data_IF_425700461830
#
_entry.id   IF_425700461830
#
_cell.length_a   1.000
_cell.length_b   1.000
_cell.length_c   1.000
_cell.angle_alpha   90.00
_cell.angle_beta   90.00
_cell.angle_gamma   90.00
#
_symmetry.space_group_name_H-M   'P 1'
#
loop_
_entity.id
_entity.type
_entity.pdbx_description
1 polymer ?
#
# COMPACT_ATOMS: atom_id res chain seq x y z
N UNK A 1 23.80 17.82 -11.05
CA UNK A 1 22.82 16.85 -11.12
C UNK A 1 22.87 15.85 -10.25
N UNK A 2 22.41 15.40 -8.98
CA UNK A 2 22.76 14.30 -7.78
C UNK A 2 21.66 13.33 -8.09
N UNK A 3 22.38 12.36 -9.17
CA UNK A 3 21.89 10.98 -9.23
C UNK A 3 22.40 10.41 -8.53
N UNK A 4 21.34 9.28 -7.42
CA UNK A 4 21.88 8.31 -6.52
C UNK A 4 22.72 7.25 -7.01
N UNK A 5 24.07 7.04 -7.17
CA UNK A 5 25.05 6.18 -7.36
C UNK A 5 24.51 4.83 -7.00
N UNK A 6 25.14 4.07 -8.61
CA UNK A 6 24.55 2.35 -7.77
C UNK A 6 24.80 2.05 -6.57
N UNK A 7 26.11 2.38 -5.82
CA UNK A 7 26.21 2.04 -4.50
C UNK A 7 25.49 2.38 -3.50
N UNK A 8 24.82 3.51 -3.71
CA UNK A 8 23.19 4.27 -2.65
C UNK A 8 22.29 3.27 -2.92
N UNK A 9 21.50 3.10 -4.08
CA UNK A 9 20.52 1.99 -4.12
C UNK A 9 20.88 0.48 -4.14
N UNK A 10 22.11 0.48 -3.55
CA UNK A 10 22.56 -0.86 -3.19
C UNK A 10 22.57 -0.95 -1.80
N UNK A 11 23.06 0.19 -0.91
CA UNK A 11 23.23 0.14 0.39
C UNK A 11 21.50 0.56 0.47
N UNK A 12 20.63 0.87 0.16
CA UNK A 12 19.02 1.28 0.45
C UNK A 12 18.36 -0.02 0.29
N UNK A 13 19.04 -0.43 -0.65
CA UNK A 13 18.23 -2.34 -1.09
C UNK A 13 18.77 -3.55 -0.04
N UNK A 14 19.95 -2.75 0.76
CA UNK A 14 19.80 -3.90 1.83
C UNK A 14 19.44 -3.86 3.06
N UNK A 15 18.89 -2.77 3.66
CA UNK A 15 18.41 -2.07 5.06
C UNK A 15 17.34 -2.54 4.94
N UNK A 16 17.26 -3.32 6.04
CA UNK A 16 15.79 -4.48 6.34
C UNK A 16 14.85 -3.57 7.26
N UNK A 17 15.09 -2.82 8.13
CA UNK A 17 14.65 -1.96 8.95
C UNK A 17 14.01 -1.22 8.64
N UNK A 18 12.40 -0.89 8.83
CA UNK A 18 12.11 0.13 7.98
C UNK A 18 12.25 1.77 8.85
N UNK A 19 12.96 1.92 9.99
CA UNK A 19 13.01 2.79 10.69
C UNK A 19 14.02 3.59 10.28
N UNK A 20 15.02 2.58 10.26
CA UNK A 20 16.79 3.68 9.29
C UNK A 20 16.09 3.94 7.75
N UNK A 21 15.64 3.25 7.10
CA UNK A 21 15.11 3.89 5.76
C UNK A 21 13.82 5.64 6.11
N UNK A 22 12.97 5.09 7.10
CA UNK A 22 12.34 6.69 7.48
C UNK A 22 13.30 7.95 7.77
N UNK A 23 14.17 7.13 8.45
CA UNK A 23 15.82 7.96 9.50
C UNK A 23 16.20 9.08 8.16
N UNK A 24 16.50 8.22 6.76
CA UNK A 24 17.42 8.42 6.05
C UNK A 24 16.66 9.07 4.85
N UNK A 25 15.03 8.94 4.61
CA UNK A 25 14.55 9.31 3.59
C UNK A 25 14.15 11.03 3.73
N UNK A 26 14.22 11.80 4.42
CA UNK A 26 13.92 13.21 4.49
C UNK A 26 15.40 13.48 3.72
N UNK A 27 16.42 13.20 3.62
CA UNK A 27 17.46 13.61 2.74
C UNK A 27 17.68 12.88 1.64
N UNK A 28 17.05 11.43 1.08
CA UNK A 28 16.71 10.88 -0.08
C UNK A 28 15.73 11.83 -0.80
N UNK A 29 14.54 12.45 -0.40
CA UNK A 29 13.96 13.62 -1.07
C UNK A 29 14.50 15.02 -1.21
N UNK A 30 15.43 15.41 -0.68
CA UNK A 30 15.79 16.61 -0.68
C UNK A 30 17.12 16.24 -2.09
N UNK A 31 17.41 15.60 -1.82
CA UNK A 31 18.28 15.10 -2.82
C UNK A 31 18.17 14.89 -4.33
N UNK A 32 17.07 14.44 -4.39
CA UNK A 32 16.10 14.53 -5.29
C UNK A 32 15.44 15.33 -5.80
N UNK A 33 15.23 16.70 -4.94
CA UNK A 33 15.12 18.28 -4.76
C UNK A 33 13.22 18.36 -4.87
N UNK A 34 13.29 17.67 -3.84
CA UNK A 34 11.65 17.81 -2.95
C UNK A 34 11.75 17.96 -1.73
N UNK A 35 11.20 19.33 -1.10
CA UNK A 35 11.50 19.86 0.36
C UNK A 35 10.31 19.34 1.24
N UNK A 36 9.11 18.64 0.39
CA UNK A 36 7.83 17.81 1.50
C UNK A 36 7.93 16.28 0.77
N UNK A 37 7.69 15.86 2.14
CA UNK A 37 6.93 13.96 1.45
C UNK A 37 5.88 13.62 2.35
N UNK A 38 5.22 13.14 2.00
CA UNK A 38 4.31 11.86 3.24
C UNK A 38 4.64 10.58 2.85
N UNK A 39 4.23 9.43 3.81
CA UNK A 39 4.71 8.51 3.55
C UNK A 39 3.24 7.78 4.73
N UNK A 40 2.68 7.11 3.73
CA UNK A 40 1.41 6.44 4.18
C UNK A 40 1.41 4.76 3.70
N UNK A 41 0.86 4.58 5.34
CA UNK A 41 0.65 2.51 5.23
C UNK A 41 -0.28 2.73 5.35
N UNK A 42 -1.06 1.51 4.60
CA UNK A 42 -2.57 1.67 4.58
C UNK A 42 -3.19 0.04 4.89
N UNK A 43 -3.51 -0.29 5.53
CA UNK A 43 -4.36 -1.74 6.06
C UNK A 43 -5.58 -1.78 5.89
N UNK A 44 -6.22 -2.95 5.39
CA UNK A 44 -7.83 -2.75 5.29
C UNK A 44 -8.25 -2.90 6.80
N UNK A 45 -9.04 -2.07 7.20
CA UNK A 45 -9.63 -2.17 9.01
C UNK A 45 -9.04 -1.17 9.61
N UNK A 46 -8.27 -0.82 9.33
CA UNK A 46 -7.01 0.05 10.44
C UNK A 46 -6.99 1.71 9.83
N UNK A 47 -6.76 2.13 10.90
CA UNK A 47 -6.46 3.74 10.66
C UNK A 47 -5.20 4.14 9.86
N UNK A 48 -5.01 4.88 8.58
CA UNK A 48 -3.63 5.30 8.09
C UNK A 48 -2.51 5.47 8.70
N UNK A 49 -1.36 4.93 9.04
CA UNK A 49 0.03 5.25 9.50
C UNK A 49 0.73 6.52 8.67
N UNK A 50 1.05 7.51 9.19
CA UNK A 50 1.63 8.93 8.40
C UNK A 50 2.79 9.31 8.77
N UNK A 51 3.67 9.32 8.17
CA UNK A 51 4.84 10.07 8.49
C UNK A 51 5.38 11.26 7.08
N UNK A 52 5.65 12.25 7.85
CA UNK A 52 5.67 13.54 7.10
C UNK A 52 6.34 14.59 7.38
N UNK A 53 6.79 15.62 6.46
CA UNK A 53 7.86 16.77 7.04
C UNK A 53 6.59 18.14 6.48
N UNK A 54 5.52 17.68 6.42
CA UNK A 54 4.72 18.74 6.31
C UNK A 54 4.71 19.87 7.31
N UNK A 55 3.63 21.13 7.10
CA UNK A 55 3.81 22.63 8.60
C UNK A 55 3.08 21.76 9.43
N UNK A 56 3.05 21.75 10.67
CA UNK A 56 2.60 21.18 11.79
C UNK A 56 0.75 22.12 11.54
N UNK A 57 0.67 23.23 11.03
CA UNK A 57 -0.82 24.09 10.93
C UNK A 57 -1.35 23.08 9.76
N UNK A 58 -0.62 22.96 8.70
CA UNK A 58 -1.09 21.70 7.72
C UNK A 58 -1.72 20.76 7.95
N UNK A 59 -0.68 19.98 9.04
CA UNK A 59 -0.99 18.57 9.51
C UNK A 59 -2.54 18.68 10.71
N UNK A 60 -2.72 19.58 11.46
CA UNK A 60 -3.68 20.12 12.38
C UNK A 60 -4.55 20.24 11.43
N UNK A 61 -4.83 21.25 10.52
CA UNK A 61 -6.13 21.61 9.50
C UNK A 61 -6.15 20.15 8.80
N UNK A 62 -5.72 19.51 8.66
CA UNK A 62 -6.15 18.09 7.73
C UNK A 62 -6.75 17.22 8.50
N UNK A 63 -6.37 17.07 9.75
CA UNK A 63 -7.31 16.56 11.09
C UNK A 63 -8.26 16.69 11.61
N UNK A 64 -8.45 18.15 11.57
CA UNK A 64 -9.50 18.91 12.02
C UNK A 64 -10.48 18.60 11.11
N UNK A 65 -10.38 18.80 9.86
CA UNK A 65 -11.78 18.48 9.03
C UNK A 65 -11.83 17.25 8.45
N UNK A 66 -10.80 16.19 8.71
CA UNK A 66 -11.26 14.90 8.21
C UNK A 66 -11.09 14.81 7.08
N UNK A 67 -9.82 15.47 6.41
CA UNK A 67 -9.79 15.68 4.78
C UNK A 67 -9.07 14.12 4.28
N UNK A 68 -8.79 13.32 5.02
CA UNK A 68 -8.43 12.04 4.33
C UNK A 68 -9.67 11.33 3.75
N UNK A 69 -10.83 11.77 4.11
CA UNK A 69 -11.78 10.56 3.32
C UNK A 69 -11.64 11.57 2.00
N UNK A 70 -11.43 12.81 2.00
CA UNK A 70 -11.65 13.56 0.52
C UNK A 70 -10.35 14.20 -0.60
N UNK A 71 -9.40 13.43 0.42
CA UNK A 71 -7.91 13.78 -0.09
C UNK A 71 -7.95 13.38 -1.31
N UNK A 72 -7.67 14.28 -2.67
CA UNK A 72 -7.63 13.99 -4.45
C UNK A 72 -6.49 13.25 -4.61
N UNK A 73 -5.73 13.67 -3.76
CA UNK A 73 -4.09 12.93 -4.03
C UNK A 73 -4.83 11.32 -3.63
N UNK A 74 -5.04 11.00 -2.67
CA UNK A 74 -5.39 9.03 -2.10
C UNK A 74 -6.31 9.18 -3.22
N UNK A 75 -7.30 9.14 -3.57
CA UNK A 75 -8.04 9.57 -4.36
C UNK A 75 -7.81 8.56 -5.62
N UNK A 76 -7.19 9.84 -6.82
CA UNK A 76 -6.01 9.47 -7.58
C UNK A 76 -5.07 8.50 -7.62
N UNK A 77 -4.39 8.69 -6.48
CA UNK A 77 -2.86 7.76 -6.62
C UNK A 77 -3.51 5.74 -5.81
N UNK A 78 -4.40 5.98 -5.05
CA UNK A 78 -5.06 4.63 -4.72
C UNK A 78 -5.34 3.93 -5.57
N UNK A 79 -5.36 4.00 -6.94
CA UNK A 79 -6.13 3.13 -7.87
C UNK A 79 -4.84 3.25 -9.09
N UNK A 80 -3.84 4.02 -8.74
CA UNK A 80 -2.78 3.91 -9.58
C UNK A 80 -1.75 3.16 -9.23
N UNK A 81 -1.00 2.53 -10.82
CA UNK A 81 0.36 1.48 -10.49
C UNK A 81 1.28 2.48 -11.02
N UNK A 82 1.23 3.32 -11.63
CA UNK A 82 1.95 4.29 -12.10
C UNK A 82 2.46 5.54 -11.36
N UNK A 83 3.31 6.61 -11.24
CA UNK A 83 3.45 7.66 -10.97
C UNK A 83 2.09 8.42 -11.24
N UNK A 84 1.79 9.20 -10.08
CA UNK A 84 0.65 10.19 -10.79
C UNK A 84 0.91 11.69 -10.38
N UNK A 85 1.48 12.47 -11.38
CA UNK A 85 1.08 13.62 -11.50
C UNK A 85 0.16 14.98 -11.01
N UNK A 86 0.76 15.93 -10.17
CA UNK A 86 -0.46 16.87 -9.91
C UNK A 86 -0.42 17.94 -10.66
N UNK A 87 -1.42 17.70 -11.64
CA UNK A 87 -1.81 18.76 -12.86
C UNK A 87 -2.46 19.10 -12.63
N UNK A 88 -2.87 20.31 -13.64
CA UNK A 88 -3.95 21.51 -13.48
C UNK A 88 -5.47 20.19 -13.57
N UNK A 89 -5.34 19.43 -13.88
CA UNK A 89 -6.37 18.53 -14.14
C UNK A 89 -6.88 17.75 -12.83
N UNK A 90 -6.34 17.43 -12.14
CA UNK A 90 -5.90 17.01 -10.88
C UNK A 90 -6.66 17.94 -9.64
N UNK A 91 -5.56 19.20 -9.77
CA UNK A 91 -6.29 20.05 -9.34
C UNK A 91 -7.48 20.82 -9.43
N UNK A 92 -8.02 20.90 -10.64
CA UNK A 92 -9.69 21.14 -10.73
C UNK A 92 -10.55 20.41 -10.04
N UNK A 93 -10.16 18.89 -9.82
CA UNK A 93 -11.15 18.06 -9.13
C UNK A 93 -11.87 18.04 -7.56
N UNK A 94 -10.71 19.50 -6.95
CA UNK A 94 -10.69 19.39 -5.56
C UNK A 94 -9.83 21.09 -5.47
N UNK A 95 -10.51 21.68 -6.14
CA UNK A 95 -9.37 23.38 -6.25
C UNK A 95 -9.40 24.02 -4.39
N UNK A 96 -10.12 24.20 -3.78
CA UNK A 96 -9.87 24.69 -2.11
C UNK A 96 -9.20 23.68 -1.67
N UNK A 97 -8.74 22.47 -1.71
CA UNK A 97 -8.01 21.80 -1.26
C UNK A 97 -6.34 21.85 -1.46
N UNK A 98 -6.51 22.04 -2.70
CA UNK A 98 -5.14 22.66 -3.26
C UNK A 98 -4.64 23.67 -2.86
N UNK A 99 -5.90 24.61 -3.51
CA UNK A 99 -5.28 25.68 -3.11
C UNK A 99 -4.63 26.24 -1.36
N UNK A 100 -5.54 25.71 -0.35
CA UNK A 100 -5.06 25.52 0.99
C UNK A 100 -3.51 24.57 1.12
N UNK A 101 -3.71 23.78 0.22
CA UNK A 101 -2.03 22.65 0.29
C UNK A 101 -1.09 23.46 -0.21
N UNK A 102 -1.23 24.16 -1.31
CA UNK A 102 -0.42 25.45 -1.84
C UNK A 102 -0.39 26.38 -1.51
N UNK A 103 -0.95 27.22 -0.24
CA UNK A 103 -0.64 28.26 0.27
C UNK A 103 0.36 27.82 1.55
N UNK A 104 0.82 26.43 1.84
CA UNK A 104 1.75 26.19 2.58
C UNK A 104 3.20 25.48 1.87
N UNK A 105 2.97 25.65 1.06
CA UNK A 105 4.31 25.55 0.02
C UNK A 105 4.07 23.89 -0.33
N UNK A 106 3.22 23.01 -0.72
CA UNK A 106 3.19 21.73 -0.95
C UNK A 106 2.49 22.10 -2.37
N UNK A 107 2.88 22.90 -3.51
CA UNK A 107 2.45 23.36 -4.68
C UNK A 107 2.53 22.59 -5.75
N UNK A 108 4.05 22.17 -6.07
CA UNK A 108 4.40 21.15 -7.65
C UNK A 108 4.38 19.97 -6.87
N UNK A 109 4.28 19.02 -7.03
CA UNK A 109 4.60 17.38 -6.37
C UNK A 109 3.95 16.04 -7.61
N UNK A 110 4.24 14.88 -6.86
CA UNK A 110 3.36 13.91 -7.84
C UNK A 110 3.49 12.99 -6.31
N UNK A 111 2.74 11.91 -6.71
CA UNK A 111 2.56 10.51 -5.79
C UNK A 111 2.81 9.16 -6.60
N UNK A 112 3.33 8.22 -5.77
CA UNK A 112 3.61 6.51 -6.46
C UNK A 112 2.67 5.87 -5.07
N UNK A 113 2.11 4.92 -5.83
CA UNK A 113 1.50 3.80 -4.88
C UNK A 113 2.06 2.59 -4.95
N UNK A 114 2.30 2.07 -4.35
CA UNK A 114 2.59 0.26 -4.64
C UNK A 114 1.68 -0.79 -3.14
N UNK A 115 1.02 -1.29 -3.91
CA UNK A 115 0.12 -2.63 -3.33
C UNK A 115 0.96 -3.80 -3.44
N UNK A 116 0.44 -4.23 -2.39
CA UNK A 116 0.87 -5.82 -2.04
C UNK A 116 -0.73 -7.15 -2.09
N UNK A 117 -0.88 -8.24 -2.60
CA UNK A 117 -1.73 -8.89 -2.33
C UNK A 117 -2.57 -8.90 -1.41
N UNK A 118 -2.03 -8.45 0.19
CA UNK A 118 -2.46 -8.84 1.24
C UNK A 118 -3.87 -7.51 1.00
N UNK A 119 -4.04 -6.92 0.63
CA UNK A 119 -4.73 -5.81 1.15
C UNK A 119 -3.71 -4.16 1.51
N UNK A 120 -2.30 -4.55 1.61
CA UNK A 120 -1.77 -3.58 2.05
C UNK A 120 -1.33 -2.46 1.03
N UNK A 121 -1.06 -1.00 1.46
CA UNK A 121 -0.82 -0.21 0.40
C UNK A 121 0.04 1.01 0.88
N UNK A 122 1.10 0.93 0.46
CA UNK A 122 2.17 1.90 0.57
C UNK A 122 1.71 3.38 -0.71
N UNK A 123 1.97 4.78 0.29
CA UNK A 123 1.70 5.86 -0.61
C UNK A 123 3.15 6.68 -0.39
N UNK A 124 3.71 7.14 -1.40
CA UNK A 124 4.48 8.52 -1.39
C UNK A 124 4.53 9.44 -2.00
N UNK A 125 4.31 10.66 -1.13
CA UNK A 125 3.67 11.63 -2.03
C UNK A 125 5.47 12.71 -1.87
N UNK A 126 5.98 13.39 -2.64
CA UNK A 126 6.82 14.49 -2.88
C UNK A 126 6.26 15.94 -3.52
N UNK A 127 6.91 16.32 -3.16
CA UNK A 127 6.45 18.19 -3.41
C UNK A 127 7.42 19.29 -3.09
N UNK A 128 7.19 20.38 -3.89
CA UNK A 128 8.17 21.36 -3.22
C UNK A 128 7.23 22.81 -3.88
N UNK A 129 7.80 24.08 -2.92
CA UNK A 129 6.61 25.50 -3.10
C UNK A 129 7.28 25.95 -4.76
N UNK A 130 8.32 25.58 -5.26
CA UNK A 130 8.91 26.49 -6.28
C UNK A 130 9.35 25.71 -7.79
N UNK A 131 9.20 25.42 -8.92
CA UNK A 131 9.52 25.08 -9.78
C UNK A 131 8.57 24.12 -10.62
N UNK A 132 8.18 24.44 -11.48
CA UNK A 132 7.03 23.55 -12.04
C UNK A 132 7.96 21.81 -12.66
N UNK A 133 7.18 20.54 -12.30
CA UNK A 133 7.72 19.48 -12.65
C UNK A 133 7.26 19.69 -14.11
N UNK A 134 8.38 19.22 -14.72
CA UNK A 134 8.01 19.09 -16.31
C UNK A 134 8.20 17.44 -16.58
N UNK A 135 7.30 17.35 -17.75
CA UNK A 135 7.55 15.81 -17.98
C UNK A 135 8.27 14.98 -18.29
N UNK A 136 9.75 15.59 -18.74
CA UNK A 136 11.22 15.24 -18.69
C UNK A 136 11.85 14.93 -16.98
N UNK A 137 11.86 16.20 -15.87
CA UNK A 137 11.92 15.90 -14.86
C UNK A 137 11.14 14.68 -14.31
N UNK A 138 9.74 14.69 -14.29
CA UNK A 138 9.01 13.84 -13.86
C UNK A 138 9.35 12.08 -14.64
N UNK A 139 9.26 11.71 -15.66
CA UNK A 139 10.30 10.64 -16.07
C UNK A 139 11.49 10.41 -15.75
N UNK A 140 12.86 11.18 -15.26
CA UNK A 140 13.79 11.20 -15.20
C UNK A 140 14.20 10.64 -13.26
N UNK A 141 13.21 10.96 -12.70
CA UNK A 141 13.08 11.27 -11.21
C UNK A 141 11.57 9.96 -10.91
N UNK A 142 10.71 9.48 -11.85
CA UNK A 142 10.03 8.33 -11.76
C UNK A 142 10.64 7.15 -11.13
N UNK A 143 11.51 6.63 -12.10
CA UNK A 143 12.06 5.27 -11.33
C UNK A 143 12.86 5.39 -9.65
N UNK A 144 13.52 7.15 -9.46
CA UNK A 144 13.90 6.74 -7.77
C UNK A 144 12.74 6.72 -6.73
N UNK A 145 11.55 7.65 -7.09
CA UNK A 145 10.49 7.50 -6.15
C UNK A 145 9.67 6.28 -6.33
N UNK A 146 9.90 5.37 -7.43
CA UNK A 146 9.11 4.23 -7.39
C UNK A 146 10.18 3.41 -6.60
N UNK A 147 11.20 3.06 -7.13
CA UNK A 147 12.21 2.23 -6.00
C UNK A 147 12.47 3.06 -4.87
N UNK A 148 11.75 3.95 -4.40
CA UNK A 148 12.32 4.19 -3.25
C UNK A 148 10.99 3.77 -2.02
N UNK A 149 9.78 4.21 -2.81
CA UNK A 149 8.53 3.49 -2.43
C UNK A 149 8.43 2.37 -2.27
N UNK A 150 8.63 1.50 -3.30
CA UNK A 150 8.99 -0.13 -3.71
C UNK A 150 9.61 -0.51 -2.05
N UNK A 151 11.01 -0.07 -1.67
CA UNK A 151 11.95 -0.68 -0.85
C UNK A 151 11.15 -0.06 1.04
N UNK A 152 10.76 0.98 0.82
CA UNK A 152 9.49 1.29 2.34
C UNK A 152 8.74 0.51 2.26
N UNK A 153 8.05 0.12 1.37
CA UNK A 153 6.73 -0.57 1.47
C UNK A 153 7.39 -2.73 1.74
N UNK A 154 8.47 -2.69 0.76
CA UNK A 154 9.02 -4.04 1.64
C UNK A 154 9.71 -4.17 2.89
N UNK A 155 10.12 -3.37 3.03
CA UNK A 155 10.40 -3.09 4.67
C UNK A 155 9.11 -3.26 5.78
N UNK A 156 8.34 -2.26 5.57
CA UNK A 156 7.08 -2.52 6.29
C UNK A 156 6.22 -3.27 6.16
N UNK A 157 6.07 -4.15 4.87
CA UNK A 157 5.41 -4.98 5.09
C UNK A 157 5.87 -6.59 5.59
N UNK A 158 7.55 -6.56 5.68
CA UNK A 158 8.28 -7.99 6.33
C UNK A 158 8.26 -7.83 7.58
N UNK A 159 8.61 -7.07 8.73
CA UNK A 159 7.69 -6.35 9.70
C UNK A 159 6.60 -7.70 10.48
N UNK A 160 5.65 -7.12 9.12
CA UNK A 160 4.10 -7.64 9.80
C UNK A 160 3.81 -9.22 9.57
N UNK A 161 4.60 -9.40 8.42
CA UNK A 161 4.82 -11.07 7.64
C UNK A 161 5.56 -12.00 8.71
N UNK A 162 6.32 -11.16 9.51
CA UNK A 162 7.28 -11.98 10.22
C UNK A 162 6.04 -12.39 11.73
N UNK A 163 5.42 -11.36 11.59
CA UNK A 163 4.44 -11.56 12.83
C UNK A 163 3.24 -12.34 12.30
N UNK A 164 2.80 -12.76 11.59
CA UNK A 164 1.53 -13.52 10.61
C UNK A 164 2.28 -14.21 10.09
N UNK A 165 2.32 -15.87 10.23
CA UNK A 165 2.59 -16.62 10.08
C UNK A 165 0.97 -17.44 9.06
N UNK A 166 1.22 -17.68 7.78
CA UNK A 166 0.26 -17.89 6.80
C UNK A 166 -0.23 -19.61 7.84
N UNK A 167 -1.55 -19.75 7.67
CA UNK A 167 -2.46 -20.71 7.95
C UNK A 167 -1.90 -21.95 7.53
N UNK A 168 -1.33 -23.14 8.29
CA UNK A 168 -1.09 -24.59 7.59
C UNK A 168 -2.26 -24.86 6.94
N UNK A 169 -2.61 -24.82 6.20
CA UNK A 169 -3.69 -25.56 5.29
C UNK A 169 -3.38 -26.71 4.59
N UNK A 170 -3.70 -27.69 4.17
CA UNK A 170 -3.67 -28.54 3.89
C UNK A 170 -3.93 -28.56 2.70
N UNK A 171 -3.78 -29.49 1.16
CA UNK A 171 -3.93 -29.50 -0.06
C UNK A 171 -5.46 -29.81 -0.29
N UNK A 172 -5.94 -30.60 0.77
CA UNK A 172 -7.12 -30.86 0.62
C UNK A 172 -8.17 -29.61 1.14
N UNK A 173 -7.73 -29.08 2.52
CA UNK A 173 -8.74 -27.85 2.76
C UNK A 173 -8.41 -26.78 1.99
N UNK A 174 -7.32 -26.80 0.82
CA UNK A 174 -7.30 -25.75 -0.42
C UNK A 174 -7.62 -25.85 -1.21
N UNK A 175 -8.30 -26.88 -2.20
CA UNK A 175 -8.92 -27.39 -2.37
C UNK A 175 -10.26 -26.97 -2.53
N UNK A 176 -10.71 -27.48 -1.23
CA UNK A 176 -12.03 -27.28 -0.49
C UNK A 176 -12.67 -25.78 -1.07
N UNK A 177 -11.98 -24.81 -0.21
CA UNK A 177 -11.64 -23.20 -0.35
C UNK A 177 -11.89 -22.92 -1.59
N UNK A 178 -10.65 -22.90 -2.41
CA UNK A 178 -11.07 -22.76 -4.13
C UNK A 178 -12.43 -22.81 -4.69
N UNK A 179 -12.95 -24.17 -4.74
CA UNK A 179 -13.96 -24.53 -5.09
C UNK A 179 -15.26 -23.32 -4.53
N UNK A 180 -15.14 -23.51 -2.95
CA UNK A 180 -16.38 -22.84 -2.04
C UNK A 180 -15.96 -21.31 -2.69
N UNK A 181 -14.89 -20.63 -2.99
CA UNK A 181 -14.79 -19.24 -3.42
C UNK A 181 -15.13 -19.14 -4.67
N UNK A 182 -14.88 -20.40 -5.59
CA UNK A 182 -15.97 -20.20 -6.67
C UNK A 182 -17.53 -20.59 -6.67
N UNK A 183 -17.97 -20.64 -5.62
CA UNK A 183 -19.45 -20.43 -5.47
C UNK A 183 -20.36 -21.97 -4.99
N UNK A 184 -19.07 -23.06 -4.86
CA UNK A 184 -20.26 -24.22 -5.37
C UNK A 184 -20.40 -24.70 -3.95
N UNK A 185 -21.28 -25.27 -3.82
CA UNK A 185 -21.67 -25.38 -2.45
C UNK A 185 -21.13 -27.11 -1.73
N UNK A 186 -21.23 -27.86 -0.72
CA UNK A 186 -20.92 -28.74 -0.16
C UNK A 186 -20.77 -30.38 -1.38
N UNK A 187 -22.56 -29.85 -1.41
CA UNK A 187 -22.93 -31.06 -2.72
C UNK A 187 -21.68 -31.26 -3.69
N UNK A 188 -21.60 -30.19 -4.92
CA UNK A 188 -21.04 -29.75 -5.98
C UNK A 188 -19.76 -30.56 -5.66
N UNK A 189 -19.14 -29.85 -3.99
CA UNK A 189 -17.74 -29.87 -4.41
C UNK A 189 -17.29 -31.32 -3.70
N UNK A 190 -18.06 -31.99 -3.19
CA UNK A 190 -17.78 -33.49 -2.97
C UNK A 190 -18.54 -34.48 -4.29
N UNK A 191 -19.04 -33.89 -5.61
CA UNK A 191 -19.13 -34.40 -6.79
C UNK A 191 -17.45 -34.05 -7.39
N UNK A 192 -17.27 -32.77 -7.35
CA UNK A 192 -16.10 -32.43 -8.24
C UNK A 192 -14.83 -33.01 -7.68
N UNK A 193 -14.72 -33.36 -6.17
CA UNK A 193 -13.75 -34.00 -5.49
C UNK A 193 -13.24 -35.65 -5.09
N UNK A 194 -14.28 -36.29 -5.98
CA UNK A 194 -14.92 -37.26 -5.55
C UNK A 194 -14.77 -37.63 -4.24
N UNK A 195 -15.71 -36.79 -3.48
CA UNK A 195 -15.59 -36.86 -1.68
C UNK A 195 -17.30 -36.68 -1.10
N UNK A 196 -17.11 -37.50 -0.06
CA UNK A 196 -18.73 -37.50 0.37
C UNK A 196 -18.88 -35.95 1.37
N UNK A 197 -20.18 -35.79 1.26
CA UNK A 197 -20.50 -34.14 1.63
C UNK A 197 -20.13 -34.20 3.21
N UNK A 198 -19.89 -34.91 4.20
CA UNK A 198 -19.28 -34.85 5.21
C UNK A 198 -18.05 -34.57 5.46
N UNK A 199 -16.80 -35.22 4.25
CA UNK A 199 -15.52 -35.41 3.99
C UNK A 199 -14.78 -33.68 3.93
N UNK A 200 -16.51 -33.05 3.20
CA UNK A 200 -16.35 -31.65 2.41
C UNK A 200 -16.55 -30.76 3.60
N UNK A 201 -17.34 -31.17 4.66
CA UNK A 201 -17.80 -30.27 5.71
C UNK A 201 -16.28 -30.47 6.65
N UNK A 202 -16.02 -31.69 7.00
CA UNK A 202 -14.74 -32.01 7.71
C UNK A 202 -13.63 -30.70 7.32
N UNK A 203 -13.47 -30.60 6.33
CA UNK A 203 -11.93 -29.63 5.64
C UNK A 203 -12.54 -28.54 5.79
N UNK A 204 -13.44 -27.55 5.40
CA UNK A 204 -13.98 -26.59 5.94
C UNK A 204 -14.14 -26.14 7.33
N UNK A 205 -14.43 -27.19 8.26
CA UNK A 205 -14.40 -27.19 9.90
C UNK A 205 -12.84 -26.75 10.22
N UNK A 206 -11.79 -27.72 9.62
CA UNK A 206 -10.55 -27.77 9.97
C UNK A 206 -9.63 -26.00 9.03
N UNK A 207 -10.55 -25.92 8.08
CA UNK A 207 -9.88 -24.76 7.71
C UNK A 207 -10.24 -23.21 8.15
N UNK A 208 -11.61 -23.28 9.06
CA UNK A 208 -11.72 -22.38 9.96
C UNK A 208 -11.24 -22.17 11.07
N UNK A 209 -11.15 -23.61 11.87
CA UNK A 209 -10.05 -23.70 12.66
C UNK A 209 -8.17 -23.02 12.78
N UNK A 210 -7.94 -23.54 11.38
CA UNK A 210 -6.71 -23.17 11.22
C UNK A 210 -6.04 -21.31 10.89
N UNK A 211 -7.71 -21.19 10.53
CA UNK A 211 -7.22 -19.66 9.82
C UNK A 211 -7.37 -18.91 11.23
N UNK A 212 -8.02 -18.93 12.22
CA UNK A 212 -8.80 -18.68 13.45
C UNK A 212 -9.91 -17.81 13.05
N UNK A 213 -10.98 -17.92 12.41
CA UNK A 213 -12.04 -17.64 11.67
C UNK A 213 -13.26 -17.96 12.23
N UNK A 214 -14.64 -17.74 12.21
CA UNK A 214 -15.86 -17.84 12.51
C UNK A 214 -16.79 -18.33 11.29
N UNK A 215 -16.79 -18.43 10.14
CA UNK A 215 -17.13 -19.09 9.00
C UNK A 215 -16.37 -19.36 7.55
N UNK A 216 -17.08 -20.07 7.24
CA UNK A 216 -16.26 -20.51 5.92
C UNK A 216 -15.93 -19.28 4.75
N UNK A 217 -16.69 -18.17 4.84
CA UNK A 217 -16.74 -17.01 4.10
C UNK A 217 -15.02 -16.02 4.59
N UNK A 218 -15.16 -16.11 5.93
CA UNK A 218 -14.08 -15.51 6.57
C UNK A 218 -12.36 -15.95 7.13
N UNK A 219 -13.00 -17.70 6.70
CA UNK A 219 -11.83 -18.89 6.46
C UNK A 219 -11.08 -18.38 5.23
N UNK A 220 -11.56 -18.35 4.00
CA UNK A 220 -11.56 -18.09 2.30
C UNK A 220 -10.70 -16.80 2.54
N UNK A 221 -11.22 -15.78 3.01
CA UNK A 221 -10.62 -14.18 2.90
C UNK A 221 -9.03 -14.20 3.78
N UNK A 222 -9.32 -14.84 4.92
CA UNK A 222 -7.76 -14.84 5.53
C UNK A 222 -7.53 -16.12 4.97
N UNK A 223 -7.57 -16.77 4.06
CA UNK A 223 -6.67 -18.03 3.45
C UNK A 223 -5.57 -17.04 2.35
N UNK A 224 -6.85 -16.22 1.72
CA UNK A 224 -6.37 -15.27 0.49
C UNK A 224 -5.50 -14.62 0.82
N UNK A 225 -5.75 -14.08 2.06
CA UNK A 225 -5.27 -12.80 2.47
C UNK A 225 -3.68 -13.10 2.89
N UNK A 226 -3.77 -14.38 3.59
CA UNK A 226 -2.31 -15.04 3.85
C UNK A 226 -1.59 -15.50 2.69
N UNK A 227 -2.05 -15.19 1.46
CA UNK A 227 -1.28 -15.73 0.34
C UNK A 227 -1.48 -17.65 -0.11
N UNK A 228 -2.13 -18.09 0.87
CA UNK A 228 -2.64 -19.49 1.65
C UNK A 228 -3.46 -19.92 0.08
N UNK A 229 -4.39 -19.22 -0.99
CA UNK A 229 -5.26 -19.25 -1.56
C UNK A 229 -4.67 -18.54 -3.01
#
# INVERSE_FOLDING_TARGET
MNHWKEEQLQRLGSIQDEQELLELLPSLIWQLGYAYYRYIKLSQGAAPWIRNNYPEEWNRYYQEHNLQEIDPVLTCTRHSHLPVLWSAETVAKAPAFWAKKQSFGMRYGWSQAVQHIQGHQSILCVSRPEGEIDHHEFQHKAGHILWLCNVLHAAATRERLATSSPPSLSPREVEVLKWSGAGKTAPEIALLLELNVRTVNFHIANAITKTGTTNKVAAMVAAIQSGAL
#
